data_IF_532687337255
#
_entry.id   IF_532687337255
#
_cell.length_a   1.000
_cell.length_b   1.000
_cell.length_c   1.000
_cell.angle_alpha   90.00
_cell.angle_beta   90.00
_cell.angle_gamma   90.00
#
_symmetry.space_group_name_H-M   'P 1'
#
loop_
_entity.id
_entity.type
_entity.pdbx_description
1 polymer ?
#
# COMPACT_ATOMS: atom_id res chain seq x y z
N UNK A 1 1.93 -15.95 6.15
CA UNK A 1 1.56 -15.70 6.86
C UNK A 1 0.07 -15.53 6.34
N UNK A 2 -0.77 -16.47 6.89
CA UNK A 2 -2.19 -16.62 6.62
C UNK A 2 -3.19 -15.38 6.85
N UNK A 3 -3.48 -14.40 6.10
CA UNK A 3 -4.82 -13.65 6.19
C UNK A 3 -5.65 -15.01 5.52
N UNK A 4 -7.17 -14.65 6.68
CA UNK A 4 -8.29 -15.37 6.56
C UNK A 4 -9.46 -14.03 6.42
N UNK A 5 -9.42 -13.60 5.19
CA UNK A 5 -10.77 -13.83 4.49
C UNK A 5 -11.34 -12.94 3.87
N UNK A 6 -10.48 -13.63 2.50
CA UNK A 6 -10.68 -12.31 1.10
C UNK A 6 -9.28 -12.79 0.63
N UNK A 7 -8.70 -12.98 -0.13
CA UNK A 7 -6.72 -13.18 -0.02
C UNK A 7 -6.53 -11.64 -1.07
N UNK A 8 -6.33 -11.22 0.22
CA UNK A 8 -6.01 -9.40 -0.10
C UNK A 8 -3.91 -9.90 -0.54
N UNK A 9 -3.48 -9.80 -1.66
CA UNK A 9 -2.37 -9.23 -2.05
C UNK A 9 -1.39 -8.42 -1.17
N UNK A 10 -0.33 -8.19 -0.98
CA UNK A 10 0.47 -7.48 -0.03
C UNK A 10 1.67 -6.98 -0.30
N UNK A 11 1.95 -5.76 0.13
CA UNK A 11 3.53 -5.43 0.01
C UNK A 11 4.54 -5.41 1.52
N UNK A 12 4.99 -6.77 1.29
CA UNK A 12 5.67 -6.74 2.45
C UNK A 12 6.51 -5.48 3.20
N UNK A 13 7.26 -5.50 1.97
CA UNK A 13 8.43 -4.38 1.81
C UNK A 13 8.42 -3.85 0.83
N UNK A 14 9.04 -2.42 1.18
CA UNK A 14 8.85 -1.26 -0.02
C UNK A 14 10.06 -0.26 0.43
N UNK A 15 11.00 0.16 -0.19
CA UNK A 15 12.04 1.25 -0.07
C UNK A 15 12.37 1.57 -1.30
N UNK A 16 12.95 3.00 -1.06
CA UNK A 16 13.23 3.57 -2.50
C UNK A 16 14.65 4.72 -1.65
N UNK A 17 15.45 3.88 -2.37
CA UNK A 17 16.89 4.51 -2.19
C UNK A 17 16.83 6.30 -1.82
N UNK A 18 17.12 7.16 -1.42
CA UNK A 18 17.56 8.14 -0.82
C UNK A 18 17.31 8.94 -2.22
N UNK A 19 18.36 8.80 -3.23
CA UNK A 19 18.54 9.36 -4.32
C UNK A 19 18.01 9.27 -5.51
N UNK A 20 16.54 8.61 -5.12
CA UNK A 20 15.97 8.23 -6.36
C UNK A 20 14.07 8.67 -5.63
N UNK A 21 13.84 9.19 -4.65
CA UNK A 21 12.78 9.85 -4.18
C UNK A 21 12.27 10.82 -4.99
N UNK A 22 11.29 11.17 -4.74
CA UNK A 22 10.34 12.72 -5.25
C UNK A 22 11.02 12.97 -6.72
N UNK A 23 11.37 11.87 -7.64
CA UNK A 23 10.98 11.68 -8.75
C UNK A 23 10.45 11.26 -9.95
N UNK A 24 9.08 10.16 -8.50
CA UNK A 24 7.70 9.64 -9.17
C UNK A 24 8.34 8.39 -9.34
N UNK A 25 9.36 7.69 -9.49
CA UNK A 25 9.70 6.85 -9.54
C UNK A 25 9.31 5.49 -8.47
N UNK A 26 9.29 5.75 -7.80
CA UNK A 26 8.32 4.65 -6.63
C UNK A 26 6.92 4.55 -6.85
N UNK A 27 5.98 5.58 -7.11
CA UNK A 27 4.94 5.63 -7.67
C UNK A 27 4.57 4.61 -9.32
N UNK A 28 5.50 4.99 -9.93
CA UNK A 28 5.77 4.40 -11.04
C UNK A 28 5.50 3.01 -10.96
N UNK A 29 7.04 2.19 -10.07
CA UNK A 29 7.34 0.94 -9.66
C UNK A 29 6.00 0.26 -8.71
N UNK A 30 5.84 0.83 -8.24
CA UNK A 30 4.18 0.66 -7.18
C UNK A 30 2.80 -0.07 -8.74
N UNK A 31 2.71 1.41 -8.83
CA UNK A 31 1.81 0.58 -10.26
C UNK A 31 1.64 -0.54 -11.47
N UNK A 32 3.36 -0.63 -12.17
CA UNK A 32 3.70 -1.56 -12.55
C UNK A 32 3.23 -3.30 -11.48
N UNK A 33 3.59 -3.02 -10.23
CA UNK A 33 3.93 -3.98 -9.96
C UNK A 33 2.08 -4.55 -9.47
N UNK A 34 1.44 -3.68 -9.33
CA UNK A 34 -0.30 -3.56 -9.27
C UNK A 34 -0.86 -4.39 -10.49
N UNK A 35 -0.12 -3.46 -11.80
CA UNK A 35 -0.77 -4.07 -13.40
C UNK A 35 -0.59 -5.27 -13.54
N UNK A 36 0.48 -5.92 -12.81
CA UNK A 36 1.21 -7.13 -13.18
C UNK A 36 0.54 -8.25 -12.46
N UNK A 37 -0.32 -7.82 -10.98
CA UNK A 37 -0.64 -8.87 -10.39
C UNK A 37 -2.09 -8.32 -10.48
N UNK A 38 -3.16 -8.49 -10.93
CA UNK A 38 -4.77 -8.44 -10.59
C UNK A 38 -5.23 -9.45 -9.27
N UNK A 39 -6.28 -8.29 -9.07
CA UNK A 39 -6.71 -8.58 -7.74
C UNK A 39 -6.99 -7.76 -6.96
N UNK A 40 -7.32 -8.50 -5.58
CA UNK A 40 -7.82 -7.53 -4.48
C UNK A 40 -6.35 -7.02 -3.79
N UNK A 41 -5.80 -6.14 -3.06
CA UNK A 41 -4.76 -5.49 -3.09
C UNK A 41 -5.06 -4.93 -1.55
N UNK A 42 -3.82 -4.43 -0.37
CA UNK A 42 -3.96 -4.00 0.54
C UNK A 42 -2.34 -3.79 0.66
N UNK A 43 -2.11 -2.64 1.42
CA UNK A 43 -0.73 -2.16 1.76
C UNK A 43 -1.18 -1.55 3.34
N UNK A 44 -0.32 -1.58 4.47
CA UNK A 44 -0.17 -1.75 5.83
C UNK A 44 0.98 -0.74 5.68
N UNK A 45 0.90 0.13 6.85
CA UNK A 45 1.76 1.04 7.32
C UNK A 45 1.44 1.12 8.99
N UNK A 46 2.65 0.88 9.75
CA UNK A 46 2.41 1.01 11.04
C UNK A 46 2.20 2.68 11.55
N UNK A 47 1.74 2.39 13.01
CA UNK A 47 2.20 4.29 13.45
C UNK A 47 2.95 4.46 13.37
N UNK A 48 3.46 6.29 13.48
CA UNK A 48 4.53 6.55 13.57
C UNK A 48 5.49 6.78 11.65
N UNK A 49 4.90 5.77 10.97
CA UNK A 49 5.25 5.86 9.76
C UNK A 49 4.82 6.92 8.67
N UNK A 50 4.47 8.13 9.18
CA UNK A 50 3.30 9.13 8.35
C UNK A 50 3.87 9.64 7.24
N UNK A 51 5.71 9.61 6.48
CA UNK A 51 6.21 9.35 5.73
C UNK A 51 5.73 8.63 4.24
N UNK A 52 5.26 7.27 4.86
CA UNK A 52 4.97 5.93 4.40
C UNK A 52 3.39 6.15 4.09
N UNK A 53 2.46 6.29 5.51
CA UNK A 53 1.20 7.00 4.75
C UNK A 53 0.45 7.69 3.69
N UNK A 54 1.79 8.78 4.06
CA UNK A 54 1.39 9.98 2.41
C UNK A 54 1.74 9.41 1.13
N UNK A 55 3.31 8.26 1.25
CA UNK A 55 3.30 7.96 -0.42
C UNK A 55 2.34 6.95 -0.63
N UNK A 56 1.82 6.25 0.50
CA UNK A 56 0.69 4.94 0.37
C UNK A 56 -0.42 5.38 -0.82
N UNK A 57 -0.45 6.86 0.43
CA UNK A 57 -2.54 7.47 0.07
C UNK A 57 -1.98 8.19 -1.30
N UNK A 58 -0.82 8.98 -1.39
CA UNK A 58 -0.91 9.47 -3.10
C UNK A 58 -0.58 8.26 -4.00
N UNK A 59 0.11 7.40 -3.70
CA UNK A 59 0.47 6.01 -5.28
C UNK A 59 -1.32 5.72 -5.29
N UNK A 60 -1.63 4.91 -3.97
CA UNK A 60 -3.10 4.56 -4.41
C UNK A 60 -4.20 5.24 -5.30
N UNK A 61 -3.90 6.70 -4.29
CA UNK A 61 -4.75 7.61 -4.83
C UNK A 61 -4.94 7.74 -6.22
N UNK A 62 -3.64 8.11 -6.86
CA UNK A 62 -3.09 8.06 -7.94
C UNK A 62 -3.34 6.91 -9.27
N UNK A 63 -3.14 5.46 -8.83
CA UNK A 63 -3.70 4.30 -9.41
C UNK A 63 -4.96 4.40 -9.10
N UNK A 64 -6.19 4.37 -8.04
CA UNK A 64 -7.50 4.00 -8.65
C UNK A 64 -8.29 4.82 -8.72
N UNK A 65 -7.60 5.91 -8.55
CA UNK A 65 -8.65 7.33 -9.29
C UNK A 65 -8.88 7.97 -8.11
N UNK A 66 -8.46 7.61 -6.83
CA UNK A 66 -9.54 7.60 -5.43
C UNK A 66 -10.03 6.61 -5.32
N UNK A 67 -10.37 5.35 -5.79
CA UNK A 67 -11.37 4.38 -5.49
C UNK A 67 -10.77 3.56 -4.96
N UNK A 68 -10.29 3.99 -3.40
CA UNK A 68 -9.59 3.17 -2.53
C UNK A 68 -10.31 3.06 -1.21
N UNK A 69 -10.29 2.06 -0.04
CA UNK A 69 -11.03 2.63 1.24
C UNK A 69 -9.31 2.34 2.10
N UNK A 70 -9.58 3.53 3.08
CA UNK A 70 -8.04 3.51 4.12
C UNK A 70 -9.24 3.50 5.24
N UNK A 71 -8.41 2.44 6.08
CA UNK A 71 -9.20 1.68 7.51
C UNK A 71 -7.70 1.61 8.63
N UNK A 72 -8.19 2.19 9.77
CA UNK A 72 -7.26 1.61 10.60
C UNK A 72 -7.52 0.80 12.04
N UNK A 73 -6.71 -0.65 12.08
CA UNK A 73 -7.17 -0.85 13.34
C UNK A 73 -5.88 -1.64 13.85
N UNK A 74 -6.05 -2.21 14.70
CA UNK A 74 -5.15 -2.72 15.83
C UNK A 74 -4.85 -3.91 15.56
N UNK A 75 -3.88 -4.39 15.04
CA UNK A 75 -3.37 -5.80 14.35
C UNK A 75 -2.34 -6.58 15.55
N UNK A 76 -2.54 -7.63 15.92
CA UNK A 76 -2.04 -8.36 17.08
C UNK A 76 -0.48 -8.18 16.50
N UNK A 77 0.50 -8.41 15.97
CA UNK A 77 1.72 -8.15 15.96
C UNK A 77 2.36 -6.74 15.48
N UNK A 78 1.39 -5.67 14.77
CA UNK A 78 1.81 -4.41 14.81
C UNK A 78 1.07 -2.90 15.39
N UNK A 79 0.61 -3.45 16.23
CA UNK A 79 -0.26 -2.83 16.88
C UNK A 79 -1.17 -1.95 15.70
N UNK A 80 -1.51 -0.10 16.60
CA UNK A 80 -2.01 0.11 15.04
C UNK A 80 -1.29 0.18 14.00
N UNK A 81 -2.46 0.21 13.12
CA UNK A 81 -2.04 -0.15 11.71
C UNK A 81 -3.06 0.49 10.73
N UNK A 82 -2.79 1.86 9.62
CA UNK A 82 -3.29 2.34 8.53
C UNK A 82 -3.44 1.25 7.39
N UNK A 83 -4.23 0.64 7.23
CA UNK A 83 -4.41 0.05 5.59
C UNK A 83 -5.19 1.07 4.56
N UNK A 84 -4.66 0.51 3.20
CA UNK A 84 -5.54 1.37 2.31
C UNK A 84 -5.42 -0.16 1.42
N UNK A 85 -6.72 -0.54 1.17
CA UNK A 85 -7.71 -1.49 0.15
C UNK A 85 -7.71 -1.17 -1.04
N UNK A 86 -7.92 -1.82 -1.98
CA UNK A 86 -8.29 -1.48 -3.40
C UNK A 86 -8.37 -2.85 -3.80
N UNK A 87 -9.00 -2.58 -5.36
CA UNK A 87 -9.52 -3.93 -6.66
C UNK A 87 -8.67 -3.23 -7.68
N UNK A 88 -7.84 -4.59 -8.34
CA UNK A 88 -7.33 -3.91 -9.46
C UNK A 88 -7.66 -5.35 -10.47
N UNK A 89 -8.12 -4.67 -12.25
CA UNK A 89 -9.12 -5.47 -12.76
C UNK A 89 -7.88 -6.01 -13.98
#
# INVERSE_FOLDING_TARGET
>A
MKGSNGSYSDICEFYILPDFRERGIGEKFAHAVFNRFPGKWQVRQIEGADAARAFWRKVVGSYTSGNFEEIEFDDPYWGPVTSQRFEVK
#
